data_IF_720479220564
#
_entry.id   IF_720479220564
#
_cell.length_a   1.000
_cell.length_b   1.000
_cell.length_c   1.000
_cell.angle_alpha   90.00
_cell.angle_beta   90.00
_cell.angle_gamma   90.00
#
_symmetry.space_group_name_H-M   'P 1'
#
loop_
_entity.id
_entity.type
_entity.pdbx_description
1 polymer ?
#
# COMPACT_ATOMS: atom_id res chain seq x y z
N UNK A 1 -3.66 -10.50 -21.17
CA UNK A 1 -4.21 -10.53 -19.76
C UNK A 1 -3.90 -9.91 -18.71
N UNK A 2 -4.03 -8.11 -18.77
CA UNK A 2 -4.10 -7.04 -18.17
C UNK A 2 -4.44 -7.22 -16.39
N UNK A 3 -5.96 -7.74 -16.55
CA UNK A 3 -6.81 -7.53 -15.76
C UNK A 3 -6.31 -8.41 -14.35
N UNK A 4 -5.67 -9.82 -14.48
CA UNK A 4 -5.20 -10.28 -13.15
C UNK A 4 -4.35 -9.85 -12.91
N UNK A 5 -3.21 -8.86 -13.13
CA UNK A 5 -2.24 -8.72 -12.76
C UNK A 5 -2.68 -7.51 -11.76
N UNK A 6 -3.34 -6.61 -12.26
CA UNK A 6 -3.96 -5.07 -11.85
C UNK A 6 -4.69 -6.03 -10.39
N UNK A 7 -5.19 -7.11 -10.36
CA UNK A 7 -5.99 -7.45 -9.15
C UNK A 7 -5.36 -7.82 -8.42
N UNK A 8 -3.93 -8.86 -8.84
CA UNK A 8 -3.32 -9.20 -7.81
C UNK A 8 -2.09 -7.80 -7.49
N UNK A 9 -1.71 -6.76 -7.90
CA UNK A 9 -1.35 -5.73 -7.36
C UNK A 9 -2.16 -5.25 -6.52
N UNK A 10 -3.61 -4.85 -7.06
CA UNK A 10 -4.19 -4.26 -6.15
C UNK A 10 -5.10 -5.46 -4.66
N UNK A 11 -5.09 -6.81 -4.74
CA UNK A 11 -5.02 -7.20 -3.90
C UNK A 11 -3.79 -7.77 -2.84
N UNK A 12 -2.83 -7.32 -3.24
CA UNK A 12 -1.48 -7.00 -1.99
C UNK A 12 -1.51 -5.92 -1.54
N UNK A 13 -1.51 -4.68 -2.27
CA UNK A 13 -2.00 -3.32 -1.86
C UNK A 13 -2.70 -3.41 -0.58
N UNK A 14 -4.06 -4.11 -0.75
CA UNK A 14 -5.21 -4.31 0.41
C UNK A 14 -4.41 -4.95 1.41
N UNK A 15 -4.30 -5.97 1.16
CA UNK A 15 -3.92 -7.29 1.99
C UNK A 15 -2.80 -6.79 2.70
N UNK A 16 -1.65 -6.17 2.47
CA UNK A 16 -0.50 -5.08 3.34
C UNK A 16 -1.36 -3.97 4.37
N UNK A 17 -2.07 -3.24 3.48
CA UNK A 17 -2.80 -2.28 4.09
C UNK A 17 -3.76 -2.31 5.32
N UNK A 18 -4.12 -3.93 4.97
CA UNK A 18 -4.99 -4.25 5.91
C UNK A 18 -4.48 -4.84 7.26
N UNK A 19 -3.34 -5.59 7.42
CA UNK A 19 -2.30 -5.93 8.33
C UNK A 19 -1.88 -4.74 8.70
N UNK A 20 -1.44 -3.23 8.31
CA UNK A 20 -0.58 -2.37 8.68
C UNK A 20 -1.85 -1.58 9.66
N UNK A 21 -3.04 -1.31 9.11
CA UNK A 21 -3.93 -0.84 9.78
C UNK A 21 -4.55 -1.80 11.37
N UNK A 22 -4.80 -3.16 11.02
CA UNK A 22 -4.64 -4.04 12.50
C UNK A 22 -3.57 -4.19 13.20
N UNK A 23 -2.58 -3.52 13.23
CA UNK A 23 -1.23 -3.67 13.65
C UNK A 23 -0.98 -1.93 14.70
N UNK A 24 -2.23 -1.29 14.03
CA UNK A 24 -1.98 -0.15 14.68
C UNK A 24 -3.35 -0.37 15.62
N UNK A 25 -4.21 -0.47 15.52
CA UNK A 25 -5.30 -1.03 16.27
C UNK A 25 -6.83 -0.35 15.40
N UNK A 26 -6.36 0.25 14.29
CA UNK A 26 -7.34 0.69 13.90
C UNK A 26 -8.13 0.24 12.52
N UNK A 27 -8.10 -1.32 12.50
CA UNK A 27 -8.95 -2.42 12.19
C UNK A 27 -10.57 -2.25 12.51
N UNK A 28 -11.17 -1.56 13.67
CA UNK A 28 -12.39 -1.31 14.09
C UNK A 28 -12.80 -0.05 13.07
N UNK A 29 -12.33 1.26 12.68
CA UNK A 29 -12.99 2.34 11.86
C UNK A 29 -12.94 2.15 10.44
N UNK A 30 -12.31 0.91 10.04
CA UNK A 30 -12.51 0.91 8.93
C UNK A 30 -12.53 -0.17 8.37
N UNK A 31 -13.72 -0.88 8.49
CA UNK A 31 -15.14 -2.80 7.97
C UNK A 31 -14.78 -2.57 6.73
N UNK A 32 -14.87 -1.51 5.91
CA UNK A 32 -14.91 -1.50 4.32
C UNK A 32 -13.63 -1.58 3.49
N UNK A 33 -12.25 -1.65 4.25
CA UNK A 33 -11.54 -1.94 3.11
C UNK A 33 -11.44 -3.37 2.43
N UNK A 34 -11.23 -3.17 1.04
CA UNK A 34 -11.34 -3.98 0.01
C UNK A 34 -10.38 -3.25 -1.46
N UNK A 35 -10.03 -5.01 -1.76
CA UNK A 35 -9.07 -4.34 -3.35
C UNK A 35 -10.06 -4.38 -4.39
N UNK A 36 -10.06 -3.72 -5.57
CA UNK A 36 -10.49 -3.38 -6.54
C UNK A 36 -9.36 -3.17 -7.75
N UNK A 37 -10.23 -3.03 -9.41
CA UNK A 37 -9.31 -3.33 -10.16
C UNK A 37 -10.14 -2.25 -10.92
N UNK A 38 -9.39 -1.16 -11.67
CA UNK A 38 -10.07 -0.14 -12.70
C UNK A 38 -10.29 -0.68 -13.78
N UNK A 39 -11.20 -0.11 -14.53
CA UNK A 39 -11.43 -0.26 -16.33
C UNK A 39 -9.97 -0.39 -17.08
N UNK A 40 -8.96 0.43 -16.56
CA UNK A 40 -7.80 0.33 -16.95
C UNK A 40 -6.86 -1.17 -16.79
N UNK A 41 -7.25 -1.80 -15.92
CA UNK A 41 -6.53 -2.93 -15.26
C UNK A 41 -5.21 -2.64 -14.24
N UNK A 42 -5.69 -1.60 -13.60
CA UNK A 42 -4.72 -1.19 -12.32
C UNK A 42 -5.64 -1.53 -10.96
N UNK A 43 -4.86 -2.35 -10.11
CA UNK A 43 -5.30 -2.61 -8.63
C UNK A 43 -5.43 -0.95 -7.72
N UNK A 44 -6.46 -0.78 -7.06
CA UNK A 44 -7.25 0.61 -6.83
C UNK A 44 -7.48 -0.40 -5.07
N UNK A 45 -7.64 0.18 -4.15
CA UNK A 45 -7.64 -0.56 -2.59
C UNK A 45 -8.94 0.76 -2.38
N UNK A 46 -10.15 -0.23 -2.09
CA UNK A 46 -11.13 1.25 -1.33
C UNK A 46 -11.15 1.19 -0.19
N UNK A 47 -11.61 2.27 0.79
CA UNK A 47 -11.48 2.15 2.16
C UNK A 47 -12.91 2.10 2.68
N UNK A 48 -13.48 1.69 1.99
CA UNK A 48 -14.97 1.96 2.23
C UNK A 48 -15.55 3.11 2.96
N UNK A 49 -16.75 3.28 3.87
CA UNK A 49 -17.09 4.45 5.12
C UNK A 49 -16.10 4.56 6.21
N UNK A 50 -15.36 5.61 6.02
CA UNK A 50 -14.32 5.67 6.83
C UNK A 50 -14.66 6.87 8.10
N UNK A 51 -14.48 6.86 9.33
CA UNK A 51 -14.36 7.82 10.06
C UNK A 51 -13.50 9.18 9.46
N UNK A 52 -14.21 10.59 9.29
CA UNK A 52 -12.91 11.77 9.29
C UNK A 52 -11.94 11.81 10.08
N UNK A 53 -12.25 11.24 11.06
CA UNK A 53 -10.79 11.20 12.49
C UNK A 53 -9.57 9.97 11.50
N UNK A 54 -10.37 8.76 11.73
CA UNK A 54 -9.41 7.89 10.74
C UNK A 54 -8.54 8.12 9.61
N UNK A 55 -9.09 8.79 8.37
CA UNK A 55 -9.20 8.84 7.68
C UNK A 55 -8.02 10.29 7.58
N UNK A 56 -7.68 11.28 8.38
CA UNK A 56 -7.16 12.10 8.71
C UNK A 56 -5.63 11.34 9.15
N UNK A 57 -5.74 10.23 10.04
CA UNK A 57 -4.64 9.67 10.33
C UNK A 57 -3.78 8.65 9.58
N UNK A 58 -5.07 8.17 8.73
CA UNK A 58 -4.39 7.35 7.45
C UNK A 58 -3.61 8.34 6.74
N UNK A 59 -4.08 9.91 6.17
CA UNK A 59 -3.44 10.13 5.56
C UNK A 59 -2.00 11.07 5.71
N UNK A 60 -1.93 11.27 7.17
CA UNK A 60 -1.09 11.60 7.98
C UNK A 60 0.24 10.40 8.11
N UNK A 61 -0.21 9.15 8.14
CA UNK A 61 0.75 8.14 8.12
C UNK A 61 1.47 8.17 6.71
N UNK A 62 0.60 7.81 5.71
CA UNK A 62 0.85 7.94 4.00
C UNK A 62 1.93 8.81 4.15
N UNK A 63 1.75 10.41 4.48
CA UNK A 63 2.52 11.31 4.31
C UNK A 63 3.53 11.30 4.77
N UNK A 64 3.76 10.43 6.09
CA UNK A 64 5.02 10.83 6.82
C UNK A 64 6.13 9.58 6.37
N UNK A 65 5.49 8.55 5.84
CA UNK A 65 6.01 7.07 5.41
C UNK A 65 6.23 7.64 3.92
N UNK A 66 6.01 8.49 3.03
CA UNK A 66 6.24 9.10 2.04
C UNK A 66 7.37 9.88 1.97
N UNK A 67 7.54 10.66 3.09
CA UNK A 67 8.34 11.68 3.16
C UNK A 67 9.47 11.11 3.97
N UNK A 68 9.67 10.16 4.62
CA UNK A 68 10.63 9.39 5.14
C UNK A 68 11.26 8.85 3.86
N UNK A 69 10.40 7.80 3.02
CA UNK A 69 11.17 7.31 1.58
C UNK A 69 11.81 8.57 0.63
N UNK A 70 11.28 9.57 0.55
CA UNK A 70 11.99 10.28 0.10
C UNK A 70 13.14 10.85 0.26
N UNK A 71 13.18 10.80 1.60
CA UNK A 71 14.45 11.71 2.02
C UNK A 71 15.71 10.69 2.41
N UNK A 72 15.30 9.26 2.41
CA UNK A 72 15.89 7.63 2.29
C UNK A 72 16.69 7.91 0.85
N UNK A 73 15.60 8.71 -0.15
CA UNK A 73 15.71 8.25 -1.53
C UNK A 73 16.98 9.33 -1.61
N UNK A 74 16.59 10.85 -1.44
CA UNK A 74 17.58 12.16 -1.51
C UNK A 74 19.13 11.24 -0.77
N UNK A 75 18.94 10.30 0.34
CA UNK A 75 20.61 10.02 1.05
C UNK A 75 21.47 8.98 0.32
N UNK A 76 21.12 8.96 -1.11
CA UNK A 76 21.54 8.16 -2.07
C UNK A 76 22.05 6.92 -1.28
N UNK A 77 21.28 6.29 -0.56
CA UNK A 77 21.40 4.54 -0.18
C UNK A 77 21.26 3.91 -1.02
N UNK A 78 21.52 2.34 -2.05
CA UNK A 78 21.27 1.49 -2.89
C UNK A 78 20.32 0.26 -2.03
N UNK A 79 18.56 1.37 -2.02
CA UNK A 79 17.93 0.58 -1.24
C UNK A 79 17.72 -1.15 -1.30
N UNK A 80 16.99 -1.87 -0.03
CA UNK A 80 17.24 -3.38 0.12
C UNK A 80 16.64 -4.31 -1.19
N UNK A 81 17.07 -3.81 -2.03
CA UNK A 81 15.83 -4.37 -3.11
C UNK A 81 16.52 -5.35 -4.35
N UNK A 82 18.13 -5.16 -4.71
CA UNK A 82 18.91 -5.35 -5.23
C UNK A 82 19.57 -6.39 -5.51
N UNK A 83 19.23 -6.94 -4.72
CA UNK A 83 19.78 -8.72 -4.58
C UNK A 83 19.85 -10.11 -5.35
N UNK A 84 18.05 -9.90 -5.86
CA UNK A 84 17.49 -11.15 -6.23
C UNK A 84 18.19 -11.81 -7.99
N UNK A 85 18.48 -10.58 -8.38
CA UNK A 85 18.78 -11.14 -10.19
C UNK A 85 20.15 -11.36 -10.56
N UNK A 86 21.01 -11.39 -10.01
CA UNK A 86 22.32 -11.92 -10.51
C UNK A 86 22.72 -13.38 -9.85
N UNK A 87 22.11 -15.17 -9.97
CA UNK A 87 22.56 -16.00 -9.92
C UNK A 87 22.09 -17.19 -10.85
N UNK A 88 21.74 -17.13 -11.94
CA UNK A 88 21.83 -18.26 -12.60
C UNK A 88 22.25 -17.91 -14.14
N UNK A 89 23.76 -18.92 -14.11
CA UNK A 89 24.30 -19.27 -15.31
C UNK A 89 23.41 -19.86 -16.61
#
# INVERSE_FOLDING_TARGET
>A
MAYVRGWAEGKRGADGLAEMLRAVGLEVDLPGLKADVNVFGDGVVNLGAVRPDAARLLADMLTSGLMAEMAWREDGRPGLGGAADSSAA
#
